data_IF_621197113891
#
_entry.id   IF_621197113891
#
_cell.length_a   1.000
_cell.length_b   1.000
_cell.length_c   1.000
_cell.angle_alpha   90.00
_cell.angle_beta   90.00
_cell.angle_gamma   90.00
#
_symmetry.space_group_name_H-M   'P 1'
#
loop_
_entity.id
_entity.type
_entity.pdbx_description
1 polymer ?
#
# COMPACT_ATOMS: atom_id res chain seq x y z
N UNK A 1 -2.62 11.56 -16.31
CA UNK A 1 -1.28 12.17 -15.44
C UNK A 1 -0.54 11.62 -14.71
N UNK A 2 -1.29 11.53 -13.18
CA UNK A 2 -0.85 10.57 -12.16
C UNK A 2 -0.07 9.40 -12.72
N UNK A 3 -0.20 8.83 -13.74
CA UNK A 3 0.56 7.25 -14.17
C UNK A 3 2.31 8.26 -15.07
N UNK A 4 1.60 8.97 -15.69
CA UNK A 4 3.00 9.46 -16.50
C UNK A 4 4.15 10.31 -14.99
N UNK A 5 3.26 10.92 -14.07
CA UNK A 5 4.77 11.47 -12.88
C UNK A 5 5.43 10.17 -12.34
N UNK A 6 4.32 8.55 -12.46
CA UNK A 6 4.79 7.92 -11.65
C UNK A 6 6.01 7.18 -12.76
N UNK A 7 5.34 6.58 -13.72
CA UNK A 7 6.70 6.71 -14.79
C UNK A 7 8.32 7.52 -15.13
N UNK A 8 8.19 8.90 -14.70
CA UNK A 8 8.98 9.70 -14.18
C UNK A 8 9.67 9.57 -13.09
N UNK A 9 9.64 9.68 -11.83
CA UNK A 9 9.99 9.18 -10.65
C UNK A 9 10.62 7.48 -10.75
N UNK A 10 10.14 6.21 -11.00
CA UNK A 10 10.54 5.10 -11.90
C UNK A 10 11.49 5.33 -12.76
N UNK A 11 11.82 6.33 -13.79
CA UNK A 11 12.54 6.20 -14.89
C UNK A 11 11.92 4.96 -16.10
N UNK A 12 10.51 4.69 -16.01
CA UNK A 12 10.07 4.27 -16.93
C UNK A 12 9.49 4.75 -18.25
N UNK A 13 9.45 3.80 -19.13
CA UNK A 13 8.25 4.71 -20.21
C UNK A 13 7.43 4.84 -20.10
N UNK A 14 6.47 6.46 -20.77
CA UNK A 14 4.76 5.92 -20.43
C UNK A 14 4.40 6.41 -22.11
N UNK A 15 4.02 5.41 -22.35
CA UNK A 15 3.25 5.22 -23.97
C UNK A 15 4.76 5.62 -25.00
N UNK A 16 4.22 6.45 -26.15
CA UNK A 16 5.37 7.19 -27.06
C UNK A 16 6.14 7.93 -26.43
N UNK A 17 5.92 8.22 -24.97
CA UNK A 17 7.61 8.90 -24.54
C UNK A 17 8.09 8.01 -23.69
N UNK A 18 9.73 7.78 -24.93
CA UNK A 18 10.65 6.71 -23.86
C UNK A 18 11.27 7.77 -23.17
N UNK A 19 11.41 7.64 -22.12
CA UNK A 19 11.83 8.16 -20.67
C UNK A 19 13.68 8.12 -21.38
N UNK A 20 13.97 9.30 -21.68
CA UNK A 20 15.31 9.65 -22.58
C UNK A 20 16.23 8.15 -22.10
N UNK A 21 17.11 7.96 -23.24
CA UNK A 21 18.16 6.81 -22.58
C UNK A 21 18.66 7.38 -21.67
N UNK A 22 19.18 7.38 -19.94
CA UNK A 22 19.81 7.88 -19.37
C UNK A 22 19.16 8.75 -18.24
N UNK A 23 17.68 8.83 -18.00
CA UNK A 23 16.72 9.15 -17.35
C UNK A 23 16.58 8.02 -16.16
N UNK A 24 17.58 8.11 -15.27
CA UNK A 24 17.67 7.62 -13.91
C UNK A 24 16.71 8.04 -12.98
N UNK A 25 15.31 7.62 -13.23
CA UNK A 25 14.90 8.07 -12.20
C UNK A 25 15.60 8.24 -10.52
N UNK A 26 14.53 8.56 -9.73
CA UNK A 26 14.85 8.81 -8.06
C UNK A 26 14.92 7.04 -7.41
N UNK A 27 15.31 6.47 -8.34
CA UNK A 27 15.84 5.06 -8.14
C UNK A 27 14.51 4.10 -7.20
N UNK A 28 13.47 4.78 -6.94
CA UNK A 28 12.02 4.60 -6.16
C UNK A 28 11.41 3.80 -7.22
N UNK A 29 10.77 1.95 -7.19
CA UNK A 29 10.35 1.45 -8.29
C UNK A 29 9.10 1.84 -8.16
N UNK A 30 8.16 2.58 -7.54
CA UNK A 30 6.87 2.93 -6.36
C UNK A 30 5.87 2.95 -7.68
N UNK A 31 4.92 2.66 -7.58
CA UNK A 31 3.33 2.88 -7.96
C UNK A 31 2.75 4.37 -8.09
N UNK A 32 1.62 4.22 -8.30
CA UNK A 32 1.16 5.56 -9.10
C UNK A 32 0.29 6.24 -8.04
N UNK A 33 0.18 5.50 -6.91
CA UNK A 33 -0.69 5.91 -6.01
C UNK A 33 -0.69 7.53 -5.61
N UNK A 34 0.47 7.73 -4.44
CA UNK A 34 0.48 9.26 -4.08
C UNK A 34 0.15 9.73 -5.23
N UNK A 35 0.61 9.88 -6.27
CA UNK A 35 0.47 11.17 -7.29
C UNK A 35 -1.10 11.26 -7.71
N UNK A 36 -1.68 9.52 -7.59
CA UNK A 36 -3.12 10.10 -7.98
C UNK A 36 -3.87 10.76 -6.64
N UNK A 37 -3.70 9.99 -5.15
CA UNK A 37 -4.13 10.97 -4.39
C UNK A 37 -4.17 12.58 -4.40
N UNK A 38 -2.64 12.76 -4.32
CA UNK A 38 -2.33 14.37 -4.85
C UNK A 38 -3.15 14.97 -5.75
N UNK A 39 -3.62 14.21 -6.69
CA UNK A 39 -4.11 15.09 -8.13
C UNK A 39 -5.96 14.88 -7.86
N UNK A 40 -6.14 13.75 -7.26
CA UNK A 40 -7.23 13.33 -7.53
C UNK A 40 -8.13 13.15 -6.08
N UNK A 41 -8.11 13.88 -5.02
CA UNK A 41 -8.46 13.98 -3.86
C UNK A 41 -9.72 15.07 -3.72
N UNK A 42 -10.68 14.71 -2.94
CA UNK A 42 -12.05 15.26 -2.71
C UNK A 42 -11.97 15.62 -1.18
N UNK A 43 -12.53 17.40 -0.74
CA UNK A 43 -12.06 17.46 0.54
C UNK A 43 -13.40 16.41 1.15
N UNK A 44 -13.19 15.62 2.63
CA UNK A 44 -13.90 15.10 3.36
C UNK A 44 -14.48 13.87 2.73
N UNK A 45 -13.35 13.44 2.04
CA UNK A 45 -13.83 12.00 1.19
C UNK A 45 -12.59 11.37 1.20
N UNK A 46 -12.36 9.82 1.36
CA UNK A 46 -11.73 8.79 0.92
C UNK A 46 -11.63 8.31 -0.41
N UNK A 47 -11.05 8.07 -2.02
CA UNK A 47 -11.06 7.89 -2.71
C UNK A 47 -10.34 6.09 -3.02
N UNK A 48 -10.92 5.60 -3.79
CA UNK A 48 -10.83 4.33 -4.19
C UNK A 48 -10.46 4.00 -5.79
N UNK A 49 -9.20 3.80 -6.32
CA UNK A 49 -8.59 3.33 -7.50
C UNK A 49 -7.91 2.01 -7.71
N UNK A 50 -8.25 1.73 -8.88
CA UNK A 50 -7.63 0.84 -9.54
C UNK A 50 -6.53 1.12 -10.34
N UNK A 51 -5.14 0.89 -10.29
CA UNK A 51 -4.24 0.90 -11.23
C UNK A 51 -4.23 0.14 -12.25
N UNK A 52 -2.97 0.27 -13.36
CA UNK A 52 -2.50 -0.20 -14.78
C UNK A 52 -3.96 -0.54 -15.46
N UNK A 53 -4.79 0.25 -15.83
CA UNK A 53 -5.00 2.02 -15.89
C UNK A 53 -5.17 2.07 -14.77
N UNK A 54 -4.96 3.35 -14.49
CA UNK A 54 -5.48 4.17 -13.21
C UNK A 54 -7.10 4.37 -13.41
N UNK A 55 -7.85 4.19 -12.69
CA UNK A 55 -9.32 4.40 -12.55
C UNK A 55 -10.46 4.70 -11.43
N UNK A 56 -10.57 5.55 -11.37
CA UNK A 56 -11.78 5.50 -10.34
C UNK A 56 -12.58 4.44 -9.87
N UNK A 57 -12.56 4.61 -9.12
CA UNK A 57 -13.72 3.17 -8.39
C UNK A 57 -14.70 3.50 -7.34
N UNK A 58 -14.54 4.77 -7.21
CA UNK A 58 -15.42 5.69 -6.24
C UNK A 58 -14.75 6.03 -4.93
N UNK A 59 -15.91 7.44 -4.24
CA UNK A 59 -15.19 8.10 -3.14
C UNK A 59 -16.09 7.43 -2.06
N UNK A 60 -15.63 7.87 -0.98
CA UNK A 60 -16.30 7.26 0.48
C UNK A 60 -16.18 8.67 0.93
N UNK A 61 -17.52 9.45 1.49
CA UNK A 61 -17.47 10.05 2.71
C UNK A 61 -16.79 9.79 4.12
N UNK A 62 -15.93 10.64 4.54
CA UNK A 62 -15.85 10.69 5.81
C UNK A 62 -16.47 10.74 6.95
N UNK A 63 -16.90 9.31 7.50
CA UNK A 63 -18.22 9.40 8.98
C UNK A 63 -17.95 10.38 9.52
N UNK A 64 -19.08 10.68 10.02
CA UNK A 64 -19.59 12.12 10.80
C UNK A 64 -18.94 12.11 12.35
N UNK A 65 -18.25 13.35 12.74
CA UNK A 65 -17.30 13.15 14.13
C UNK A 65 -16.42 11.97 14.15
N UNK A 66 -15.57 11.86 12.88
CA UNK A 66 -14.57 10.88 12.77
C UNK A 66 -13.91 11.48 11.99
N UNK A 67 -11.93 11.26 12.34
CA UNK A 67 -11.13 12.13 11.37
C UNK A 67 -9.87 11.08 12.08
N UNK A 68 -8.90 11.80 11.01
CA UNK A 68 -7.60 10.61 10.81
C UNK A 68 -6.60 11.37 12.50
N UNK A 69 -6.18 10.65 13.12
CA UNK A 69 -4.73 10.55 13.42
C UNK A 69 -3.48 9.93 12.78
N UNK A 70 -2.33 10.79 12.78
CA UNK A 70 -0.96 10.30 11.88
C UNK A 70 -0.31 10.92 13.20
N UNK A 71 0.91 9.49 13.35
CA UNK A 71 1.62 9.35 13.64
C UNK A 71 3.20 9.12 12.51
N UNK A 72 4.35 9.75 12.81
CA UNK A 72 5.18 9.08 12.37
C UNK A 72 6.41 8.74 12.74
N UNK A 73 7.16 7.79 13.23
CA UNK A 73 7.80 7.27 13.90
C UNK A 73 9.15 7.77 14.24
N UNK A 74 9.78 8.80 13.59
CA UNK A 74 10.61 9.55 13.47
C UNK A 74 11.92 8.41 13.04
N UNK A 75 11.47 7.30 12.51
CA UNK A 75 12.58 6.12 11.98
C UNK A 75 12.55 6.84 10.45
N UNK A 76 13.54 7.39 10.06
CA UNK A 76 13.59 7.91 8.98
C UNK A 76 14.16 6.13 7.78
N UNK A 77 13.36 5.75 7.28
CA UNK A 77 14.40 4.96 6.35
C UNK A 77 14.92 5.10 5.36
N UNK A 78 16.32 4.77 5.86
CA UNK A 78 17.91 5.89 5.03
C UNK A 78 17.34 5.20 3.28
N UNK A 79 17.65 6.24 2.53
CA UNK A 79 17.09 5.83 0.99
C UNK A 79 18.08 5.35 0.30
N UNK A 80 19.19 4.66 1.06
CA UNK A 80 20.90 4.36 0.81
C UNK A 80 20.62 2.77 1.45
N UNK A 81 21.81 1.85 1.40
CA UNK A 81 21.94 0.62 1.75
C UNK A 81 20.98 -0.81 2.17
N UNK A 82 20.88 -1.09 2.88
CA UNK A 82 20.60 -2.38 3.15
C UNK A 82 18.52 -1.74 3.20
N UNK A 83 18.18 -1.21 4.04
CA UNK A 83 16.44 -0.84 3.25
C UNK A 83 16.07 -0.28 2.32
N UNK A 84 17.26 -0.12 1.63
CA UNK A 84 16.76 0.43 -0.10
C UNK A 84 16.46 -1.29 -0.14
N UNK A 85 17.64 -1.71 -0.43
CA UNK A 85 17.68 -3.48 -0.72
C UNK A 85 16.74 -4.65 -0.54
N UNK A 86 16.54 -4.23 0.76
CA UNK A 86 15.20 -4.89 1.15
C UNK A 86 13.93 -4.60 0.26
N UNK A 87 13.89 -3.29 0.11
CA UNK A 87 12.38 -2.26 -0.71
C UNK A 87 12.79 -2.87 -1.91
N UNK A 88 13.36 -2.98 -2.79
CA UNK A 88 13.95 -3.51 -4.07
C UNK A 88 13.68 -4.57 -4.02
N UNK A 89 13.79 -5.25 -2.88
CA UNK A 89 13.52 -6.68 -3.54
C UNK A 89 12.14 -6.93 -3.16
N UNK A 90 11.41 -6.62 -2.16
CA UNK A 90 9.95 -6.66 -2.20
C UNK A 90 9.30 -6.18 -3.68
N UNK A 91 9.38 -5.06 -4.03
CA UNK A 91 9.13 -4.55 -5.62
C UNK A 91 9.33 -5.14 -6.61
N UNK A 92 10.62 -6.49 -6.62
CA UNK A 92 10.75 -7.06 -7.82
C UNK A 92 10.04 -7.93 -7.58
N UNK A 93 9.48 -8.53 -6.35
CA UNK A 93 8.64 -10.06 -6.59
C UNK A 93 7.13 -9.99 -7.33
N UNK A 94 6.35 -8.85 -7.47
CA UNK A 94 5.19 -9.09 -8.71
C UNK A 94 5.79 -9.08 -10.09
N UNK A 95 7.19 -8.43 -10.18
CA UNK A 95 7.44 -8.27 -11.81
C UNK A 95 8.17 -10.03 -11.84
N UNK A 96 8.68 -10.56 -11.14
CA UNK A 96 9.34 -11.95 -11.18
C UNK A 96 8.24 -12.94 -11.19
N UNK A 97 7.21 -13.14 -10.56
CA UNK A 97 6.10 -13.21 -10.91
C UNK A 97 5.09 -13.61 -12.00
N UNK A 98 5.21 -12.19 -12.71
CA UNK A 98 5.03 -11.77 -13.85
C UNK A 98 6.23 -12.85 -14.75
N UNK A 99 7.15 -12.41 -14.84
CA UNK A 99 8.26 -13.45 -15.49
C UNK A 99 8.18 -14.67 -15.58
N UNK A 100 7.34 -15.51 -14.24
CA UNK A 100 7.16 -16.97 -14.30
C UNK A 100 6.21 -17.02 -15.23
N UNK A 101 4.74 -16.70 -14.96
CA UNK A 101 3.52 -16.51 -15.83
C UNK A 101 4.21 -16.70 -17.32
N UNK A 102 4.45 -15.39 -17.62
CA UNK A 102 5.11 -15.48 -18.91
C UNK A 102 5.60 -16.45 -19.44
N UNK A 103 7.05 -16.81 -18.97
CA UNK A 103 7.64 -18.00 -19.60
C UNK A 103 6.79 -19.46 -19.66
N UNK A 104 6.12 -19.42 -18.85
CA UNK A 104 5.05 -20.35 -18.88
C UNK A 104 3.79 -20.48 -19.57
N UNK A 105 3.33 -19.40 -19.86
CA UNK A 105 2.06 -19.37 -20.76
C UNK A 105 3.15 -19.04 -22.10
N UNK A 106 4.31 -18.97 -22.76
CA UNK A 106 5.34 -19.21 -24.11
C UNK A 106 4.90 -20.38 -24.29
N UNK A 107 5.06 -21.26 -23.64
CA UNK A 107 4.89 -22.71 -23.97
C UNK A 107 3.22 -23.25 -24.32
N UNK A 108 2.49 -22.72 -24.18
CA UNK A 108 1.05 -22.76 -24.16
C UNK A 108 0.19 -21.76 -25.25
N UNK A 109 0.02 -22.06 -26.00
CA UNK A 109 -0.38 -20.95 -26.81
C UNK A 109 -2.23 -20.91 -26.41
N UNK A 110 -2.51 -19.71 -25.92
CA UNK A 110 -4.04 -19.75 -25.32
C UNK A 110 -3.68 -17.98 -25.12
N UNK A 111 -5.21 -17.48 -25.01
CA UNK A 111 -5.45 -16.19 -24.47
C UNK A 111 -4.73 -15.84 -23.54
N UNK A 112 -4.35 -16.57 -22.27
CA UNK A 112 -3.79 -16.49 -20.95
C UNK A 112 -2.05 -15.75 -21.47
N UNK A 113 -1.86 -16.09 -22.11
CA UNK A 113 -0.03 -15.52 -22.43
C UNK A 113 0.16 -14.01 -22.80
N UNK A 114 -1.00 -13.26 -22.79
CA UNK A 114 -0.73 -11.55 -22.61
C UNK A 114 -1.01 -10.97 -21.09
N UNK A 115 -1.17 -11.31 -19.72
CA UNK A 115 -1.42 -10.47 -18.95
C UNK A 115 -0.55 -9.33 -18.49
N UNK A 116 -0.47 -8.52 -18.72
CA UNK A 116 0.60 -7.29 -18.64
C UNK A 116 0.92 -6.81 -17.02
N UNK A 117 -0.10 -7.28 -16.11
CA UNK A 117 0.51 -7.39 -14.76
C UNK A 117 -0.26 -7.90 -13.73
N UNK A 118 -0.03 -8.58 -12.66
CA UNK A 118 -0.67 -9.79 -11.88
C UNK A 118 -2.36 -9.56 -11.58
N UNK A 119 -2.78 -8.01 -11.51
CA UNK A 119 -4.09 -7.49 -11.59
C UNK A 119 -4.80 -8.40 -12.67
N UNK A 120 -4.38 -8.55 -13.81
CA UNK A 120 -5.00 -8.93 -15.02
C UNK A 120 -5.15 -10.14 -14.78
N UNK A 121 -4.33 -10.84 -14.24
CA UNK A 121 -4.69 -12.50 -14.38
C UNK A 121 -5.15 -12.57 -12.61
N UNK A 122 -5.97 -11.88 -11.78
CA UNK A 122 -6.61 -11.59 -11.01
C UNK A 122 -8.21 -11.68 -11.52
N UNK A 123 -8.53 -10.51 -12.52
CA UNK A 123 -9.64 -10.26 -13.02
C UNK A 123 -10.07 -11.16 -14.16
N UNK A 124 -9.22 -12.43 -14.64
CA UNK A 124 -9.43 -13.55 -15.64
C UNK A 124 -10.41 -14.41 -14.87
N UNK A 125 -10.02 -13.74 -13.56
CA UNK A 125 -11.04 -15.08 -12.64
C UNK A 125 -10.56 -16.92 -12.12
N UNK A 126 -10.66 -17.57 -11.28
CA UNK A 126 -10.29 -18.35 -10.70
C UNK A 126 -9.02 -19.33 -11.45
N UNK A 127 -9.74 -19.81 -12.69
CA UNK A 127 -8.80 -20.96 -13.60
C UNK A 127 -7.29 -20.05 -13.60
N UNK A 128 -7.21 -18.74 -14.50
CA UNK A 128 -6.07 -18.00 -13.82
C UNK A 128 -5.01 -18.06 -12.68
N UNK A 129 -5.70 -17.82 -11.84
CA UNK A 129 -5.45 -17.69 -10.20
C UNK A 129 -4.95 -18.96 -10.22
N UNK A 130 -5.55 -20.49 -10.45
CA UNK A 130 -5.51 -21.85 -10.22
C UNK A 130 -3.72 -22.05 -10.71
N UNK A 131 -3.75 -21.41 -12.25
CA UNK A 131 -2.80 -22.08 -12.64
C UNK A 131 -1.42 -21.21 -12.40
N UNK A 132 -1.83 -19.97 -12.27
CA UNK A 132 -0.21 -19.14 -11.38
C UNK A 132 0.15 -20.06 -10.59
N UNK A 133 -0.91 -20.01 -9.62
CA UNK A 133 -0.37 -21.02 -7.78
C UNK A 133 0.56 -22.34 -9.06
N UNK A 134 0.17 -22.84 -9.74
CA UNK A 134 0.96 -24.03 -10.27
C UNK A 134 2.64 -24.04 -10.67
N UNK A 135 2.03 -22.54 -11.61
CA UNK A 135 3.48 -22.44 -12.09
C UNK A 135 4.49 -21.45 -10.98
N UNK A 136 4.20 -20.89 -10.19
CA UNK A 136 5.13 -20.47 -8.83
C UNK A 136 5.28 -21.66 -7.92
N UNK A 137 4.21 -22.83 -7.56
CA UNK A 137 5.01 -24.35 -6.72
C UNK A 137 5.93 -24.63 -7.44
N UNK A 138 5.89 -24.88 -9.17
CA UNK A 138 6.94 -25.58 -9.93
C UNK A 138 8.35 -24.39 -10.56
N UNK A 139 7.76 -23.15 -10.03
CA UNK A 139 9.60 -22.48 -10.16
C UNK A 139 10.58 -22.71 -9.68
N UNK A 140 11.29 -22.42 -10.25
CA UNK A 140 13.10 -22.14 -10.01
C UNK A 140 13.46 -20.90 -9.98
N UNK A 141 12.86 -20.04 -9.42
CA UNK A 141 13.68 -18.47 -9.26
C UNK A 141 14.21 -18.17 -8.82
N UNK A 142 16.00 -17.98 -9.53
CA UNK A 142 17.06 -17.80 -8.63
C UNK A 142 16.98 -16.80 -7.63
N UNK A 143 16.05 -16.04 -7.35
CA UNK A 143 16.02 -15.50 -5.87
C UNK A 143 15.32 -15.29 -5.42
N UNK A 144 14.25 -16.02 -5.55
CA UNK A 144 12.83 -16.26 -4.68
C UNK A 144 12.23 -17.38 -4.50
N UNK A 145 12.14 -18.09 -3.37
CA UNK A 145 11.72 -19.27 -2.91
C UNK A 145 10.51 -19.13 -3.46
N UNK A 146 9.83 -20.42 -3.79
CA UNK A 146 7.95 -20.57 -4.51
C UNK A 146 7.28 -20.26 -3.14
N UNK A 147 7.63 -20.55 -2.02
CA UNK A 147 6.64 -19.84 -1.14
C UNK A 147 6.38 -18.73 -1.20
N UNK A 148 7.97 -17.40 -0.94
CA UNK A 148 7.60 -16.19 -0.87
C UNK A 148 6.77 -16.04 -2.10
N UNK A 149 7.01 -16.11 -3.28
CA UNK A 149 6.33 -15.73 -4.04
C UNK A 149 4.41 -16.15 -4.23
N UNK A 150 4.13 -17.25 -4.03
CA UNK A 150 2.95 -17.71 -3.73
C UNK A 150 2.38 -16.60 -2.35
N UNK A 151 2.84 -16.53 -0.92
CA UNK A 151 2.72 -15.63 -0.27
C UNK A 151 2.37 -14.35 -0.82
N UNK A 152 3.36 -13.71 -1.82
CA UNK A 152 3.22 -11.96 -2.53
C UNK A 152 2.40 -12.20 -3.22
N UNK A 153 1.74 -13.39 -4.05
CA UNK A 153 0.87 -13.05 -4.70
C UNK A 153 -0.50 -13.73 -4.33
N UNK A 154 -0.74 -14.72 -3.22
CA UNK A 154 -1.79 -14.57 -2.73
C UNK A 154 -2.36 -12.70 -1.80
N UNK A 155 -1.40 -12.43 -1.14
CA UNK A 155 -1.56 -11.17 -0.30
C UNK A 155 -1.89 -10.20 -1.48
N UNK A 156 -1.20 -10.12 -2.37
CA UNK A 156 -1.88 -9.08 -3.39
C UNK A 156 -3.19 -9.23 -3.90
N UNK A 157 -3.71 -10.60 -3.97
CA UNK A 157 -4.55 -11.24 -4.62
C UNK A 157 -6.14 -10.90 -3.76
N UNK A 158 -6.10 -10.74 -2.38
CA UNK A 158 -6.58 -10.62 -1.25
C UNK A 158 -6.72 -9.58 -0.99
N UNK A 159 -5.33 -8.00 -0.98
CA UNK A 159 -5.86 -7.48 -0.63
C UNK A 159 -6.95 -6.21 -1.72
N UNK A 160 -6.48 -6.30 -3.07
CA UNK A 160 -7.46 -6.10 -4.34
C UNK A 160 -8.68 -6.40 -4.43
N UNK A 161 -9.06 -8.04 -4.10
CA UNK A 161 -9.99 -9.28 -3.95
C UNK A 161 -10.95 -8.92 -2.74
N UNK A 162 -10.45 -8.28 -1.68
CA UNK A 162 -11.46 -8.68 -0.52
C UNK A 162 -11.42 -7.48 0.39
N UNK A 163 -9.65 -7.40 0.43
CA UNK A 163 -9.80 -5.97 2.58
C UNK A 163 -10.00 -4.92 1.46
N UNK A 164 -9.94 -4.14 0.26
CA UNK A 164 -9.87 -2.89 -0.15
C UNK A 164 -11.65 -2.66 -0.27
N UNK A 165 -12.00 -3.63 -1.16
CA UNK A 165 -13.66 -3.88 -1.36
C UNK A 165 -14.40 -3.75 -0.59
N UNK A 166 -13.72 -4.54 0.99
CA UNK A 166 -14.57 -4.55 1.58
C UNK A 166 -14.34 -3.82 2.83
N UNK A 167 -12.91 -2.38 3.07
CA UNK A 167 -13.19 -1.91 3.58
C UNK A 167 -14.20 -0.32 3.31
N UNK A 168 -13.68 -0.08 1.81
CA UNK A 168 -14.84 0.84 1.30
C UNK A 168 -16.44 0.42 1.72
N UNK A 169 -16.71 -0.75 1.51
CA UNK A 169 -18.30 -0.70 1.44
C UNK A 169 -18.94 -0.62 3.02
N UNK A 170 -17.61 -0.98 4.15
CA UNK A 170 -17.68 -0.94 5.03
C UNK A 170 -18.03 0.37 5.63
N UNK A 171 -16.63 1.35 5.34
CA UNK A 171 -16.54 2.60 5.47
C UNK A 171 -17.85 3.15 5.18
N UNK A 172 -18.17 3.43 4.15
CA UNK A 172 -19.65 3.91 3.01
C UNK A 172 -20.80 3.43 3.88
N UNK A 173 -21.09 2.14 4.34
CA UNK A 173 -22.20 2.04 5.07
C UNK A 173 -22.54 2.62 6.79
N UNK A 174 -21.01 2.96 7.04
CA UNK A 174 -20.82 3.14 8.44
C UNK A 174 -20.22 2.39 9.44
N UNK A 175 -19.81 1.04 8.85
CA UNK A 175 -20.29 -0.09 9.61
C UNK A 175 -17.97 0.21 10.12
N UNK A 176 -18.46 0.98 11.30
CA UNK A 176 -16.84 0.87 11.19
C UNK A 176 -16.51 -0.18 12.21
N UNK A 177 -16.86 -1.05 12.25
CA UNK A 177 -16.29 -2.40 13.02
C UNK A 177 -16.02 -3.23 12.31
N UNK A 178 -16.62 -3.37 11.01
CA UNK A 178 -16.05 -3.90 9.68
C UNK A 178 -14.90 -3.15 9.51
N UNK A 179 -14.95 -2.05 9.17
CA UNK A 179 -13.94 -1.51 8.29
C UNK A 179 -12.27 -1.47 9.24
N UNK A 180 -12.34 -1.44 10.35
CA UNK A 180 -11.40 -1.79 11.46
C UNK A 180 -11.07 -3.69 11.41
N UNK A 181 -11.74 -4.37 11.11
CA UNK A 181 -11.50 -5.77 11.25
C UNK A 181 -10.98 -5.99 9.59
N UNK A 182 -11.25 -5.07 8.82
CA UNK A 182 -10.68 -5.23 7.03
C UNK A 182 -9.21 -4.90 7.28
N UNK A 183 -9.09 -3.65 7.77
CA UNK A 183 -7.76 -2.98 8.01
C UNK A 183 -6.74 -4.27 8.89
N UNK A 184 -7.17 -4.11 9.66
CA UNK A 184 -6.73 -5.14 10.62
C UNK A 184 -6.26 -6.41 9.91
N UNK A 185 -7.01 -7.54 9.14
CA UNK A 185 -6.65 -7.86 8.16
C UNK A 185 -5.58 -8.14 6.82
N UNK A 186 -5.76 -6.90 6.42
CA UNK A 186 -5.12 -6.53 5.14
C UNK A 186 -3.70 -6.07 6.04
N UNK A 187 -3.29 -5.33 7.23
CA UNK A 187 -2.35 -5.25 7.87
C UNK A 187 -1.49 -6.64 8.13
N UNK A 188 -2.46 -7.76 8.38
CA UNK A 188 -1.45 -8.76 9.35
C UNK A 188 -1.36 -9.41 7.90
N UNK A 189 -1.82 -9.79 6.98
CA UNK A 189 -1.35 -10.20 5.46
C UNK A 189 -0.07 -9.32 4.89
N UNK A 190 0.10 -7.81 4.87
CA UNK A 190 1.03 -7.45 4.32
C UNK A 190 2.45 -7.88 5.24
N UNK A 191 2.27 -8.39 6.49
CA UNK A 191 2.84 -8.28 8.05
C UNK A 191 3.63 -9.84 7.49
N UNK A 192 3.10 -10.93 7.02
CA UNK A 192 2.97 -11.62 6.80
C UNK A 192 4.18 -11.81 5.86
N UNK A 193 3.77 -11.33 4.17
CA UNK A 193 4.05 -11.41 3.25
C UNK A 193 5.45 -10.38 2.45
N UNK A 194 5.34 -9.38 3.14
CA UNK A 194 6.31 -8.33 2.79
C UNK A 194 7.32 -8.39 4.07
N UNK A 195 7.13 -8.81 5.17
CA UNK A 195 8.15 -8.39 6.70
C UNK A 195 8.68 -6.97 6.25
N UNK A 196 7.97 -5.87 5.86
CA UNK A 196 8.24 -4.55 6.55
C UNK A 196 8.05 -3.76 7.32
N UNK A 197 7.47 -4.21 8.09
CA UNK A 197 7.20 -3.27 9.42
C UNK A 197 8.15 -3.14 10.60
N UNK A 198 8.42 -2.06 11.06
CA UNK A 198 9.52 -2.01 12.14
C UNK A 198 8.82 -1.95 13.46
N UNK A 199 9.83 -2.41 14.91
CA UNK A 199 9.05 -2.53 16.07
C UNK A 199 8.19 -1.08 16.05
N UNK A 200 8.55 0.48 15.71
CA UNK A 200 8.32 1.76 15.74
C UNK A 200 6.97 1.62 15.40
N UNK A 201 6.74 1.12 14.15
CA UNK A 201 5.11 1.02 13.47
C UNK A 201 4.59 -0.22 14.04
N UNK A 202 5.00 -1.24 14.37
CA UNK A 202 3.82 -1.81 14.85
C UNK A 202 3.51 -1.37 16.21
N UNK A 203 4.51 -1.08 16.93
CA UNK A 203 3.83 -0.08 18.62
C UNK A 203 3.00 0.92 17.86
N UNK A 204 3.16 1.39 17.39
CA UNK A 204 2.35 2.99 16.90
C UNK A 204 1.03 1.96 16.53
N UNK A 205 0.79 1.37 15.95
CA UNK A 205 -0.81 0.49 15.20
C UNK A 205 -1.06 -0.29 16.75
N UNK A 206 0.01 -0.86 17.50
CA UNK A 206 -1.37 -1.85 18.74
C UNK A 206 -1.23 -0.63 19.47
N UNK A 207 -0.55 0.77 20.01
CA UNK A 207 -1.03 1.76 21.13
C UNK A 207 -2.32 2.25 20.46
N UNK A 208 -2.16 3.07 19.06
CA UNK A 208 -3.08 3.28 18.74
C UNK A 208 -4.92 2.84 18.96
N UNK A 209 -4.61 1.47 18.51
CA UNK A 209 -6.29 0.34 19.11
C UNK A 209 -6.17 0.66 19.75
N UNK A 210 -5.30 -0.01 21.21
CA UNK A 210 -5.41 0.27 22.70
C UNK A 210 -5.73 1.23 23.28
N UNK A 211 -5.83 2.36 22.77
CA UNK A 211 -6.20 3.92 23.13
C UNK A 211 -7.69 3.95 21.97
N UNK A 212 -7.87 3.35 21.48
CA UNK A 212 -9.66 3.09 20.75
C UNK A 212 -9.61 3.92 19.79
N UNK A 213 -8.38 3.48 18.77
CA UNK A 213 -8.65 3.69 17.58
C UNK A 213 -9.47 2.46 16.80
N UNK A 214 -10.53 2.79 15.94
CA UNK A 214 -11.35 1.81 15.06
C UNK A 214 -10.45 0.77 14.34
N UNK A 215 -9.56 1.64 13.98
CA UNK A 215 -8.56 1.19 12.86
C UNK A 215 -7.17 1.84 13.55
N UNK A 216 -6.18 1.37 12.67
CA UNK A 216 -4.93 1.85 12.86
C UNK A 216 -3.91 0.97 11.73
N UNK A 217 -3.32 1.40 11.00
CA UNK A 217 -2.34 0.80 10.08
C UNK A 217 -0.79 1.76 9.27
N UNK A 218 0.07 0.92 9.24
CA UNK A 218 1.26 1.87 8.73
C UNK A 218 1.44 2.18 7.26
N UNK A 219 1.33 3.18 6.89
CA UNK A 219 1.57 3.59 5.42
C UNK A 219 2.30 3.94 4.50
N UNK A 220 2.41 4.02 3.13
CA UNK A 220 3.34 4.24 2.36
C UNK A 220 4.76 3.13 2.27
N UNK A 221 5.45 3.01 1.79
CA UNK A 221 6.67 2.42 1.74
C UNK A 221 7.37 1.25 2.62
N UNK A 222 6.57 1.67 3.88
CA UNK A 222 7.48 0.03 4.73
C UNK A 222 8.96 0.67 5.39
N UNK A 223 9.36 0.14 6.18
CA UNK A 223 10.63 -0.30 7.25
C UNK A 223 11.01 1.43 7.56
N UNK A 224 10.08 1.69 8.31
CA UNK A 224 9.65 3.26 9.38
C UNK A 224 8.19 3.91 8.80
N UNK A 225 8.29 5.37 8.96
CA UNK A 225 7.67 6.01 8.48
C UNK A 225 6.64 5.89 8.96
N UNK A 226 5.29 5.99 8.37
CA UNK A 226 4.13 6.77 9.61
C UNK A 226 2.86 5.39 9.62
N UNK A 227 2.07 5.56 10.51
CA UNK A 227 1.03 5.08 10.85
C UNK A 227 -0.35 6.04 10.43
N UNK A 228 -1.54 5.67 10.39
CA UNK A 228 -2.82 6.44 10.36
C UNK A 228 -3.62 5.55 11.61
N UNK A 229 -4.66 6.19 12.33
CA UNK A 229 -5.25 5.62 13.05
C UNK A 229 -6.60 6.57 12.94
N UNK A 230 -7.84 6.04 12.91
CA UNK A 230 -9.13 6.72 12.45
C UNK A 230 -10.07 6.88 14.23
N UNK A 231 -10.38 7.86 14.08
CA UNK A 231 -10.71 8.58 15.62
C UNK A 231 -11.55 9.13 15.65
N UNK A 232 -12.73 9.71 16.56
CA UNK A 232 -13.65 10.15 17.07
C UNK A 232 -12.68 11.61 17.36
N UNK A 233 -13.36 12.19 16.44
CA UNK A 233 -13.13 14.10 15.89
C UNK A 233 -13.09 14.88 17.68
N UNK A 234 -13.90 14.31 18.58
CA UNK A 234 -13.98 15.14 19.73
C UNK A 234 -13.10 14.50 20.71
N UNK A 235 -12.46 13.80 20.74
CA UNK A 235 -11.54 13.05 21.95
C UNK A 235 -9.79 13.20 20.99
N UNK A 236 -9.96 13.70 19.74
CA UNK A 236 -8.56 13.04 18.89
C UNK A 236 -7.48 14.32 19.41
N UNK A 237 -7.52 15.21 20.19
CA UNK A 237 -6.56 15.43 20.74
C UNK A 237 -5.54 15.05 22.18
N UNK A 238 -6.57 14.78 22.77
CA UNK A 238 -6.65 13.89 24.09
C UNK A 238 -5.58 12.26 23.51
N UNK A 239 -6.61 11.74 22.56
CA UNK A 239 -6.02 10.50 21.87
C UNK A 239 -4.65 10.85 21.49
N UNK A 240 -4.45 11.87 20.77
CA UNK A 240 -3.19 12.56 20.11
C UNK A 240 -1.78 12.05 21.23
N UNK A 241 -2.52 13.26 22.26
CA UNK A 241 -1.42 13.54 23.54
C UNK A 241 -0.94 11.96 24.33
N UNK A 242 -1.88 11.23 24.65
CA UNK A 242 -1.93 9.63 24.77
C UNK A 242 -0.93 8.97 23.79
N UNK A 243 -1.07 8.65 22.83
CA UNK A 243 -0.23 8.10 21.89
C UNK A 243 0.80 8.40 21.60
N UNK A 244 1.50 9.57 21.69
CA UNK A 244 2.83 10.56 21.38
C UNK A 244 3.15 9.78 22.98
N UNK A 245 2.34 9.70 23.59
CA UNK A 245 3.63 9.60 25.64
C UNK A 245 3.38 8.06 25.81
N UNK A 246 2.72 7.39 24.83
CA UNK A 246 2.89 5.84 25.41
C UNK A 246 3.72 5.68 23.84
N UNK A 247 3.85 6.16 23.00
CA UNK A 247 4.94 5.75 21.98
C UNK A 247 6.71 6.17 22.68
N UNK A 248 6.55 7.33 23.12
CA UNK A 248 8.16 7.98 23.77
C UNK A 248 8.26 7.40 24.85
N UNK A 249 7.00 6.74 26.09
CA UNK A 249 7.89 5.85 27.01
C UNK A 249 8.84 4.21 26.09
N UNK A 250 7.85 3.81 25.06
CA UNK A 250 8.87 2.49 24.52
C UNK A 250 10.14 3.17 23.76
N UNK A 251 10.08 4.21 23.40
CA UNK A 251 11.05 4.32 22.21
C UNK A 251 11.46 6.11 22.49
N UNK A 252 12.48 6.30 23.94
CA UNK A 252 12.46 7.71 24.23
C UNK A 252 13.39 8.39 23.45
N UNK A 253 14.29 7.66 22.45
CA UNK A 253 15.06 8.22 21.90
C UNK A 253 15.11 8.79 20.10
N UNK A 254 13.24 8.53 19.98
CA UNK A 254 13.04 9.14 18.98
C UNK A 254 12.44 10.53 18.68
N UNK A 255 12.71 11.39 19.06
CA UNK A 255 12.78 12.44 19.71
C UNK A 255 12.06 13.27 17.91
N UNK A 256 12.08 12.77 16.83
CA UNK A 256 11.60 13.32 15.54
C UNK A 256 10.23 12.92 15.72
N UNK A 257 9.88 12.11 16.05
CA UNK A 257 8.26 11.34 15.92
C UNK A 257 7.56 12.97 16.10
N UNK A 258 6.18 12.44 15.33
CA UNK A 258 5.40 13.67 14.96
C UNK A 258 3.96 13.16 15.15
N UNK A 259 3.36 13.83 15.67
CA UNK A 259 1.89 13.63 15.69
C UNK A 259 0.75 14.44 15.65
N UNK A 260 -0.23 14.27 14.38
CA UNK A 260 -0.92 15.68 14.30
C UNK A 260 -2.47 14.36 13.47
N UNK A 261 -3.64 15.65 13.50
CA UNK A 261 -4.79 15.18 13.09
C UNK A 261 -4.83 16.01 11.24
N UNK A 262 -5.16 14.74 11.04
CA UNK A 262 -5.73 15.32 9.71
C UNK A 262 -7.27 15.01 8.97
N UNK A 263 -7.69 15.63 8.76
CA UNK A 263 -8.59 15.69 7.99
C UNK A 263 -8.54 15.04 6.19
N UNK A 264 -9.45 14.69 5.66
CA UNK A 264 -9.61 14.14 4.22
C UNK A 264 -9.47 15.65 3.27
N UNK A 265 -8.27 15.62 2.80
CA UNK A 265 -8.07 17.00 2.45
C UNK A 265 -8.16 17.40 0.79
N UNK A 266 -8.35 18.71 -0.08
CA UNK A 266 -8.27 18.70 -1.08
C UNK A 266 -7.24 18.52 -2.35
N UNK A 267 -7.36 18.28 -2.78
CA UNK A 267 -6.43 18.01 -4.42
C UNK A 267 -5.57 19.50 -4.63
N UNK A 268 -4.17 18.73 -5.25
CA UNK A 268 -3.76 19.95 -5.51
C UNK A 268 -3.72 21.41 -6.46
N UNK A 269 -3.69 22.37 -5.53
CA UNK A 269 -4.56 24.11 -6.39
C UNK A 269 -3.68 24.26 -6.76
N UNK A 270 -3.91 25.27 -8.25
CA UNK A 270 -2.81 26.48 -8.54
C UNK A 270 -3.18 27.47 -7.88
N UNK A 271 -2.15 28.45 -7.30
CA UNK A 271 -2.22 29.52 -6.29
C UNK A 271 -1.68 30.89 -7.05
N UNK A 272 -2.61 31.47 -7.54
CA UNK A 272 -2.44 32.60 -8.56
C UNK A 272 -2.20 34.14 -7.54
#
# INVERSE_FOLDING_TARGET
FALYLAGVVAGRPFGALTGGLGCRGVGSDGGSQDHTAILCARPGTVAQFAFRPTRDEGVVPMPDGWTFALASSGVSAPKAGSVRDRYNRLAAQPEAIMDLWRGAAASVHGPDAGFAHLGAVLEAGPGALIRLGQVLRESRHLRFPPGVLLNRAAQFADEIGLHVPSAARALKAGDLEAFGRSVRASHRAAVEALAHDTPETEALTLEALALGAVAASPFGAGFGGSVWALVREESSADFLDGWRQRYLDAFSDRTDAAFLRSRAGPPALRVF
#
